data_IF_415058145808
#
_entry.id   IF_415058145808
#
_cell.length_a   1.000
_cell.length_b   1.000
_cell.length_c   1.000
_cell.angle_alpha   90.00
_cell.angle_beta   90.00
_cell.angle_gamma   90.00
#
_symmetry.space_group_name_H-M   'P 1'
#
loop_
_entity.id
_entity.type
_entity.pdbx_description
1 polymer ?
#
# COMPACT_ATOMS: atom_id res chain seq x y z
N UNK A 1 21.39 -6.16 -15.59
CA UNK A 1 20.79 -5.55 -15.29
C UNK A 1 19.89 -6.29 -15.09
N UNK A 2 19.09 -5.98 -14.07
CA UNK A 2 18.04 -6.73 -13.60
C UNK A 2 16.69 -6.43 -14.52
N UNK A 3 16.18 -7.86 -14.62
CA UNK A 3 15.18 -8.04 -15.48
C UNK A 3 14.03 -7.37 -14.81
N UNK A 4 13.21 -6.22 -14.80
CA UNK A 4 12.59 -5.60 -13.96
C UNK A 4 10.91 -5.90 -14.75
N UNK A 5 11.05 -7.15 -15.30
CA UNK A 5 9.78 -7.71 -16.54
C UNK A 5 8.53 -7.50 -15.41
N UNK A 6 7.49 -7.14 -16.16
CA UNK A 6 6.41 -6.12 -15.91
C UNK A 6 5.73 -7.27 -14.60
N UNK A 7 5.68 -6.81 -13.55
CA UNK A 7 5.62 -7.47 -12.58
C UNK A 7 4.13 -7.36 -12.70
N UNK A 8 3.02 -7.91 -13.38
CA UNK A 8 1.67 -7.85 -13.12
C UNK A 8 1.07 -8.20 -12.02
N UNK A 9 1.50 -7.72 -10.83
CA UNK A 9 1.08 -7.16 -9.38
C UNK A 9 0.74 -6.34 -9.31
N UNK A 10 0.05 -6.23 -8.25
CA UNK A 10 -0.99 -4.28 -7.57
C UNK A 10 0.77 -3.87 -6.81
N UNK A 11 0.37 -2.47 -7.28
CA UNK A 11 1.38 -1.95 -6.33
C UNK A 11 0.44 -1.88 -5.17
N UNK A 12 1.73 -1.78 -3.69
CA UNK A 12 0.97 -2.09 -2.30
C UNK A 12 1.60 -0.36 -1.56
N UNK A 13 0.39 -0.24 -0.44
CA UNK A 13 0.33 0.48 0.38
C UNK A 13 0.64 0.27 1.56
N UNK A 14 1.60 0.40 2.60
CA UNK A 14 1.16 0.42 3.81
C UNK A 14 0.97 2.03 4.60
N UNK A 15 -0.15 1.37 5.25
CA UNK A 15 -0.50 3.17 5.70
C UNK A 15 -1.17 3.66 4.29
N UNK A 16 -2.76 4.42 4.22
CA UNK A 16 -3.43 5.01 2.95
C UNK A 16 -4.29 6.08 3.51
N UNK A 17 -3.01 6.75 4.24
CA UNK A 17 -3.39 8.62 4.49
C UNK A 17 -3.58 9.29 2.90
N UNK A 18 -3.25 10.45 3.52
CA UNK A 18 -2.82 11.69 2.30
C UNK A 18 -1.88 11.65 1.26
N UNK A 19 -0.35 10.87 1.78
CA UNK A 19 0.34 11.10 0.55
C UNK A 19 0.06 9.65 -0.52
N UNK A 20 -0.36 8.52 0.55
CA UNK A 20 -0.96 7.39 -0.55
C UNK A 20 -1.90 7.82 -1.64
N UNK A 21 -2.85 8.71 -0.54
CA UNK A 21 -3.91 8.53 -1.82
C UNK A 21 -3.25 9.50 -3.18
N UNK A 22 -3.18 10.87 -2.61
CA UNK A 22 -2.43 11.80 -3.90
C UNK A 22 -1.50 11.11 -5.12
N UNK A 23 -1.00 10.05 -3.98
CA UNK A 23 0.23 9.10 -5.23
C UNK A 23 -0.52 8.00 -6.16
N UNK A 24 -1.60 7.24 -5.52
CA UNK A 24 -2.57 6.50 -6.35
C UNK A 24 -3.22 7.24 -7.27
N UNK A 25 -3.96 8.37 -6.72
CA UNK A 25 -4.49 9.21 -8.18
C UNK A 25 -3.83 9.56 -8.84
N UNK A 26 -2.58 10.16 -9.01
CA UNK A 26 -1.84 10.80 -9.57
C UNK A 26 -1.44 9.32 -10.99
N UNK A 27 -0.84 7.97 -10.00
CA UNK A 27 -0.29 7.12 -10.97
C UNK A 27 -1.60 6.75 -11.64
N UNK A 28 -3.01 6.59 -11.27
CA UNK A 28 -4.53 6.01 -11.85
C UNK A 28 -4.72 7.02 -13.09
N UNK A 29 -4.22 8.50 -13.01
CA UNK A 29 -3.95 9.29 -13.85
C UNK A 29 -3.31 9.19 -14.95
N UNK A 30 -2.08 8.56 -14.41
CA UNK A 30 -1.02 8.39 -15.99
C UNK A 30 -1.04 7.07 -16.08
N UNK A 31 -1.88 6.27 -16.08
CA UNK A 31 -2.54 4.89 -16.35
C UNK A 31 -2.45 3.47 -15.78
N UNK A 32 -1.89 4.05 -14.32
CA UNK A 32 -1.40 2.61 -13.39
C UNK A 32 -2.84 2.28 -12.64
N UNK A 33 -2.79 1.03 -12.74
CA UNK A 33 -3.72 0.45 -12.87
C UNK A 33 -4.32 -0.48 -11.31
N UNK A 34 -3.46 -0.97 -10.81
CA UNK A 34 -3.90 -1.81 -9.61
C UNK A 34 -3.17 -1.49 -8.83
N UNK A 35 -3.82 -1.24 -7.64
CA UNK A 35 -3.31 -0.56 -6.00
C UNK A 35 -4.19 -1.49 -5.20
N UNK A 36 -3.43 -1.90 -4.19
CA UNK A 36 -3.97 -2.47 -2.90
C UNK A 36 -3.10 -1.71 -1.45
N UNK A 37 -3.68 -1.72 -0.64
CA UNK A 37 -3.65 -0.72 0.33
C UNK A 37 -3.95 -1.92 1.68
N UNK A 38 -3.16 -1.70 3.16
CA UNK A 38 -3.00 -1.87 4.10
C UNK A 38 -3.37 -0.62 5.59
N UNK A 39 -4.06 -0.28 6.12
CA UNK A 39 -3.96 0.58 6.75
C UNK A 39 -4.72 0.63 8.41
N UNK A 40 -3.71 0.69 9.33
CA UNK A 40 -4.26 0.21 10.74
C UNK A 40 -5.72 0.91 10.82
N UNK A 41 -6.04 2.27 10.40
CA UNK A 41 -7.22 2.42 10.95
C UNK A 41 -8.65 2.73 10.08
N UNK A 42 -8.37 1.72 9.00
CA UNK A 42 -9.32 1.62 8.14
C UNK A 42 -10.57 1.33 8.95
N UNK A 43 -10.60 0.49 9.79
CA UNK A 43 -12.30 0.21 10.74
C UNK A 43 -11.97 0.84 12.21
N UNK A 44 -11.20 2.11 12.31
CA UNK A 44 -10.98 3.23 13.36
C UNK A 44 -12.45 4.02 13.26
N UNK A 45 -13.17 4.38 14.44
CA UNK A 45 -14.48 5.02 13.91
C UNK A 45 -13.86 6.63 14.02
N UNK A 46 -14.47 7.50 12.71
CA UNK A 46 -13.76 8.83 12.68
C UNK A 46 -12.27 9.16 11.74
N UNK A 47 -11.65 8.00 11.35
CA UNK A 47 -10.88 7.66 10.58
C UNK A 47 -10.94 6.82 9.55
N UNK A 48 -11.46 5.77 9.78
CA UNK A 48 -11.50 4.74 9.07
C UNK A 48 -12.46 5.10 7.80
N UNK A 49 -13.52 6.17 7.68
CA UNK A 49 -14.43 6.63 6.53
C UNK A 49 -13.71 7.26 5.43
N UNK A 50 -12.83 8.00 6.50
CA UNK A 50 -11.35 8.78 5.42
C UNK A 50 -11.15 7.72 4.52
N UNK A 51 -10.32 6.81 5.13
CA UNK A 51 -9.70 6.07 4.42
C UNK A 51 -10.34 5.17 3.48
N UNK A 52 -11.69 4.36 3.98
CA UNK A 52 -12.39 3.66 3.25
C UNK A 52 -12.34 4.85 1.65
N UNK A 53 -12.94 5.99 2.24
CA UNK A 53 -13.34 7.24 0.97
C UNK A 53 -12.23 7.20 -0.23
N UNK A 54 -11.43 7.58 0.58
CA UNK A 54 -10.07 7.72 -0.53
C UNK A 54 -9.76 6.32 -1.41
N UNK A 55 -9.78 5.14 -0.84
CA UNK A 55 -9.62 4.08 -1.44
C UNK A 55 -10.56 4.10 -2.13
N UNK A 56 -11.75 4.47 -2.17
CA UNK A 56 -13.19 4.55 -3.45
C UNK A 56 -12.42 4.93 -4.33
N UNK A 57 -11.89 6.30 -4.14
CA UNK A 57 -11.97 7.33 -5.48
C UNK A 57 -10.62 6.60 -6.11
N UNK A 58 -9.86 6.44 -5.21
CA UNK A 58 -8.60 5.80 -6.17
C UNK A 58 -8.92 4.36 -7.03
N UNK A 59 -9.90 3.82 -6.90
CA UNK A 59 -10.18 2.22 -7.08
C UNK A 59 -9.17 1.14 -6.12
N UNK A 60 -8.53 1.37 -5.06
CA UNK A 60 -7.68 1.05 -4.31
C UNK A 60 -8.57 -0.22 -3.68
N UNK A 61 -7.63 -1.07 -3.56
CA UNK A 61 -8.20 -2.49 -2.76
C UNK A 61 -7.73 -1.91 -1.20
N UNK A 62 -9.11 -2.18 -0.37
CA UNK A 62 -8.36 -2.44 0.84
C UNK A 62 -8.12 -4.13 1.43
N UNK A 63 -7.03 -4.12 2.08
CA UNK A 63 -6.88 -5.71 2.63
C UNK A 63 -6.61 -5.25 4.29
N UNK A 64 -6.66 -6.42 5.11
CA UNK A 64 -7.07 -6.71 6.54
C UNK A 64 -6.03 -6.80 7.41
N UNK A 65 -4.36 -7.66 6.65
CA UNK A 65 -3.42 -7.33 7.21
C UNK A 65 -2.10 -6.98 6.18
N UNK A 66 -1.13 -6.56 6.53
CA UNK A 66 0.26 -7.18 6.52
C UNK A 66 0.66 -8.44 5.58
N UNK A 67 -0.13 -9.36 5.94
CA UNK A 67 0.23 -10.45 5.59
C UNK A 67 -0.51 -10.52 4.12
N UNK A 68 -1.42 -10.19 4.18
CA UNK A 68 -2.93 -9.68 2.84
C UNK A 68 -2.51 -8.69 1.53
N UNK A 69 -1.48 -7.81 2.43
CA UNK A 69 -0.98 -7.09 1.80
C UNK A 69 0.40 -7.59 0.99
N UNK A 70 1.43 -8.02 1.32
CA UNK A 70 2.53 -8.83 0.82
C UNK A 70 2.39 -10.13 0.00
N UNK A 71 0.87 -10.70 -0.17
CA UNK A 71 0.45 -11.87 -0.94
C UNK A 71 -0.43 -11.20 -2.24
N UNK A 72 -0.15 -10.16 -1.68
CA UNK A 72 -1.35 -9.06 -3.15
C UNK A 72 -0.58 -8.18 -3.70
N UNK A 73 0.72 -8.18 -3.28
CA UNK A 73 1.53 -6.92 -4.13
C UNK A 73 2.91 -7.58 -4.01
N UNK A 74 3.42 -6.91 -5.02
CA UNK A 74 5.01 -7.32 -5.95
C UNK A 74 5.73 -6.12 -5.41
N UNK A 75 5.46 -4.79 -5.15
CA UNK A 75 5.91 -3.53 -4.52
C UNK A 75 5.21 -3.19 -3.20
N UNK A 76 5.33 -2.70 -2.31
CA UNK A 76 5.16 -2.04 -1.16
C UNK A 76 5.81 -0.99 -0.86
N UNK A 77 5.03 -0.01 -0.55
CA UNK A 77 5.38 1.75 -0.66
C UNK A 77 5.25 1.85 1.05
N UNK A 78 5.56 2.15 1.64
CA UNK A 78 5.37 2.45 3.11
C UNK A 78 5.05 3.97 2.92
N UNK A 79 3.58 4.66 3.57
CA UNK A 79 3.24 5.50 3.03
C UNK A 79 2.84 6.29 4.85
N UNK A 80 3.16 5.49 5.97
CA UNK A 80 3.02 5.92 6.90
C UNK A 80 3.66 7.36 7.57
N UNK A 81 3.29 7.99 8.81
CA UNK A 81 4.21 8.90 9.62
C UNK A 81 5.52 8.06 9.90
N UNK A 82 6.13 9.29 9.89
CA UNK A 82 8.10 8.73 10.14
C UNK A 82 8.08 8.66 11.32
N UNK A 83 7.22 8.91 12.67
CA UNK A 83 7.33 8.11 13.99
C UNK A 83 6.75 6.81 13.59
N UNK A 84 6.47 6.22 12.73
CA UNK A 84 5.79 4.55 12.70
C UNK A 84 6.29 4.13 11.35
N UNK A 85 7.05 4.55 10.99
CA UNK A 85 7.85 4.10 9.56
C UNK A 85 8.50 2.41 9.90
N UNK A 86 9.59 2.96 11.00
CA UNK A 86 10.15 1.33 11.42
C UNK A 86 9.12 0.36 12.23
N UNK A 87 8.06 0.61 13.05
CA UNK A 87 7.27 -0.13 12.99
C UNK A 87 6.43 -0.43 12.18
N UNK A 88 6.23 0.09 11.16
CA UNK A 88 5.46 -0.51 9.69
C UNK A 88 6.83 -1.77 8.84
N UNK A 89 7.75 -1.38 8.81
CA UNK A 89 8.53 -2.02 8.13
C UNK A 89 9.05 -3.19 8.88
N UNK A 90 8.76 -3.35 10.61
CA UNK A 90 8.90 -4.54 11.54
C UNK A 90 7.63 -5.30 11.08
N UNK A 91 6.49 -4.87 10.89
CA UNK A 91 5.10 -5.71 10.55
C UNK A 91 5.32 -6.29 8.96
N UNK A 92 5.99 -5.63 7.97
CA UNK A 92 5.30 -6.23 7.15
C UNK A 92 6.96 -7.23 6.90
N UNK A 93 7.98 -7.13 7.84
CA UNK A 93 9.23 -8.07 7.22
C UNK A 93 8.90 -9.71 7.17
N UNK A 94 7.78 -10.10 8.69
CA UNK A 94 7.45 -11.40 8.45
C UNK A 94 7.33 -12.27 7.20
N UNK A 95 6.61 -11.22 6.29
CA UNK A 95 6.04 -11.26 4.84
C UNK A 95 5.85 -11.38 3.77
N UNK A 96 7.51 -10.52 3.76
CA UNK A 96 8.25 -9.95 2.47
C UNK A 96 9.06 -11.58 2.37
N UNK A 97 9.24 -11.72 1.00
CA UNK A 97 10.10 -12.35 0.54
C UNK A 97 11.05 -11.71 -1.10
N UNK A 98 12.11 -12.85 -1.37
CA UNK A 98 13.12 -11.73 -2.77
C UNK A 98 12.02 -11.49 -4.05
N UNK A 99 10.99 -11.43 -3.92
CA UNK A 99 9.94 -11.13 -5.19
C UNK A 99 9.97 -9.78 -4.91
N UNK A 100 9.39 -9.57 -3.50
CA UNK A 100 9.00 -8.41 -2.63
C UNK A 100 10.22 -7.09 -3.11
N UNK A 101 9.90 -5.78 -3.28
CA UNK A 101 10.01 -4.47 -3.38
C UNK A 101 9.57 -3.72 -2.09
N UNK A 102 10.11 -3.47 -0.66
CA UNK A 102 9.99 -2.73 -0.34
C UNK A 102 10.70 -1.16 -0.22
N UNK A 103 9.49 -0.11 0.02
CA UNK A 103 10.09 1.97 -0.42
C UNK A 103 9.72 2.14 0.92
N UNK A 104 10.12 2.82 1.45
CA UNK A 104 10.14 3.63 2.61
C UNK A 104 10.47 5.31 2.22
#
# INVERSE_FOLDING_TARGET
>A
MPDWGPTNRPLGFAGFGEAAFHIARGLRQAGVGAFVAYDIHTHTPGRGEKIQKRAAETGTRLVESNAELAAAAGWIWSAVTSDQAAAAAAQNAPYLTPDHLYAD
#
